data_IF_646970619973
#
_entry.id   IF_646970619973
#
_cell.length_a   1.000
_cell.length_b   1.000
_cell.length_c   1.000
_cell.angle_alpha   90.00
_cell.angle_beta   90.00
_cell.angle_gamma   90.00
#
_symmetry.space_group_name_H-M   'P 1'
#
loop_
_entity.id
_entity.type
_entity.pdbx_description
1 polymer ?
#
# COMPACT_ATOMS: atom_id res chain seq x y z
N UNK A 1 -0.60 -12.99 10.00
CA UNK A 1 0.80 -13.04 10.26
C UNK A 1 1.77 -14.71 10.32
N UNK A 2 0.80 -15.10 10.79
CA UNK A 2 1.60 -16.36 11.29
C UNK A 2 1.78 -17.62 9.85
N UNK A 3 0.48 -17.14 8.56
CA UNK A 3 0.49 -18.17 7.99
C UNK A 3 2.19 -17.39 7.02
N UNK A 4 1.97 -16.04 6.62
CA UNK A 4 3.09 -15.62 6.23
C UNK A 4 4.40 -16.28 6.71
N UNK A 5 4.41 -16.36 8.23
CA UNK A 5 5.82 -16.65 9.18
C UNK A 5 6.22 -18.24 8.72
N UNK A 6 5.16 -19.33 8.39
CA UNK A 6 4.88 -20.52 8.33
C UNK A 6 5.69 -20.64 6.51
N UNK A 7 4.93 -19.71 5.38
CA UNK A 7 5.52 -19.60 4.44
C UNK A 7 6.79 -19.59 4.14
N UNK A 8 7.15 -18.40 4.92
CA UNK A 8 8.73 -17.82 4.60
C UNK A 8 9.62 -19.08 5.39
N UNK A 9 9.14 -20.10 6.46
CA UNK A 9 10.38 -20.86 7.23
C UNK A 9 10.08 -21.98 6.19
N UNK A 10 9.23 -22.68 5.25
CA UNK A 10 8.88 -23.56 4.10
C UNK A 10 9.81 -23.94 2.97
N UNK A 11 9.20 -22.69 2.10
CA UNK A 11 9.11 -21.79 1.00
C UNK A 11 10.02 -21.00 0.51
N UNK A 12 9.95 -19.83 1.05
CA UNK A 12 11.14 -19.15 0.62
C UNK A 12 11.26 -17.96 1.59
N UNK A 13 12.74 -18.21 2.64
CA UNK A 13 13.27 -17.19 3.11
C UNK A 13 13.64 -15.83 3.44
N UNK A 14 13.87 -15.21 2.07
CA UNK A 14 13.46 -14.10 1.61
C UNK A 14 12.29 -13.64 1.66
N UNK A 15 11.20 -14.24 1.96
CA UNK A 15 9.93 -13.17 2.19
C UNK A 15 10.13 -12.12 3.24
N UNK A 16 9.66 -11.08 2.73
CA UNK A 16 9.63 -9.62 3.28
C UNK A 16 8.46 -9.14 3.34
N UNK A 17 7.66 -8.68 4.46
CA UNK A 17 6.71 -7.84 4.52
C UNK A 17 7.03 -6.45 4.23
N UNK A 18 6.93 -5.71 2.59
CA UNK A 18 6.83 -4.74 2.49
C UNK A 18 6.09 -3.43 2.97
N UNK A 19 4.87 -3.50 2.99
CA UNK A 19 4.14 -3.16 4.02
C UNK A 19 2.68 -3.01 4.19
N UNK A 20 1.94 -2.33 4.63
CA UNK A 20 0.43 -2.39 5.41
C UNK A 20 -0.30 -1.16 4.27
N UNK A 21 -0.79 -1.33 2.99
CA UNK A 21 -1.53 -0.10 2.51
C UNK A 21 -3.05 -0.46 2.97
N UNK A 22 -3.40 0.59 2.95
CA UNK A 22 -4.87 0.60 3.94
C UNK A 22 -5.95 1.20 2.19
N UNK A 23 -6.81 0.11 2.07
CA UNK A 23 -7.81 -0.15 0.76
C UNK A 23 -9.12 -0.07 0.85
N UNK A 24 -9.79 0.50 0.26
CA UNK A 24 -11.33 1.08 0.20
C UNK A 24 -11.73 2.27 1.49
N UNK A 25 -10.74 2.67 1.98
CA UNK A 25 -10.23 3.88 3.26
C UNK A 25 -11.77 5.09 2.31
N UNK A 26 -12.33 5.31 3.78
CA UNK A 26 -13.70 6.43 3.37
C UNK A 26 -13.56 6.64 5.00
N UNK A 27 -13.11 8.44 4.57
CA UNK A 27 -13.04 8.78 5.70
C UNK A 27 -14.77 9.86 6.90
N UNK A 28 -15.27 9.08 5.62
CA UNK A 28 -16.86 9.31 6.11
C UNK A 28 -17.26 8.69 7.67
N UNK A 29 -16.66 7.20 6.98
CA UNK A 29 -17.01 6.53 7.86
C UNK A 29 -15.85 6.34 9.53
N UNK A 30 -16.56 6.39 10.80
CA UNK A 30 -15.67 6.35 11.89
C UNK A 30 -15.16 5.36 12.17
N UNK A 31 -15.42 4.20 11.88
CA UNK A 31 -14.88 2.90 12.30
C UNK A 31 -13.52 2.53 11.46
N UNK A 32 -13.64 3.21 9.93
CA UNK A 32 -12.67 3.43 8.65
C UNK A 32 -11.88 4.35 9.68
N UNK A 33 -11.96 5.46 10.03
CA UNK A 33 -10.74 6.46 10.89
C UNK A 33 -9.79 5.32 11.99
N UNK A 34 -10.96 4.98 12.92
CA UNK A 34 -10.41 4.18 14.14
C UNK A 34 -9.41 2.85 13.88
N UNK A 35 -10.00 1.87 12.58
CA UNK A 35 -9.20 1.34 12.29
C UNK A 35 -7.82 1.77 11.68
N UNK A 36 -7.73 3.11 10.87
CA UNK A 36 -6.74 3.45 10.33
C UNK A 36 -5.52 3.98 11.38
N UNK A 37 -6.35 4.37 12.65
CA UNK A 37 -5.39 4.71 13.44
C UNK A 37 -4.68 3.83 13.90
N UNK A 38 -5.89 2.90 14.65
CA UNK A 38 -5.17 1.47 15.32
C UNK A 38 -3.64 0.80 14.46
N UNK A 39 -4.39 1.12 13.15
CA UNK A 39 -3.18 0.41 12.25
C UNK A 39 -1.65 1.12 12.52
N UNK A 40 -1.97 2.47 12.46
CA UNK A 40 -0.90 2.82 12.57
C UNK A 40 0.13 3.38 14.10
N UNK A 41 -0.80 2.91 15.29
CA UNK A 41 -0.11 2.88 16.33
C UNK A 41 0.24 1.30 16.84
N UNK A 42 -0.46 0.84 15.91
CA UNK A 42 0.43 -1.01 16.28
C UNK A 42 1.41 -0.93 15.46
N UNK A 43 1.66 -0.78 14.21
CA UNK A 43 2.54 -1.28 13.56
C UNK A 43 3.54 0.27 13.28
N UNK A 44 5.01 -0.21 12.84
CA UNK A 44 5.56 1.24 12.74
C UNK A 44 5.39 1.84 11.24
N UNK A 45 5.78 2.73 11.66
CA UNK A 45 5.67 4.15 10.43
C UNK A 45 6.17 3.44 9.48
N UNK A 46 7.36 3.15 9.12
CA UNK A 46 8.03 2.46 7.83
C UNK A 46 7.29 1.43 7.16
N UNK A 47 6.57 0.72 8.06
CA UNK A 47 5.68 -0.40 7.15
C UNK A 47 4.36 -0.10 6.45
N UNK A 48 3.52 1.23 7.58
CA UNK A 48 2.45 1.69 7.12
C UNK A 48 2.79 2.58 5.79
N UNK A 49 2.18 2.01 4.64
CA UNK A 49 1.98 3.31 3.48
C UNK A 49 1.53 4.61 3.96
N UNK A 50 1.76 5.62 4.00
CA UNK A 50 1.16 7.21 4.43
C UNK A 50 -0.27 7.22 3.54
N UNK A 51 0.36 6.92 1.99
CA UNK A 51 -1.35 6.87 1.11
C UNK A 51 -2.68 5.65 1.50
N UNK A 52 -3.41 6.32 1.40
CA UNK A 52 -4.74 4.84 1.53
C UNK A 52 -5.50 5.09 0.12
N UNK A 53 -6.12 3.98 -0.11
CA UNK A 53 -6.78 3.63 -1.50
C UNK A 53 -8.44 3.75 -1.00
N UNK A 54 -8.97 5.15 -1.67
CA UNK A 54 -10.08 5.68 -1.28
C UNK A 54 -11.10 4.45 -1.77
N UNK A 55 -12.32 4.20 -1.38
CA UNK A 55 -13.31 4.10 -1.92
C UNK A 55 -13.79 4.84 -2.84
N UNK A 56 -13.83 4.64 -4.46
CA UNK A 56 -13.97 6.09 -5.44
C UNK A 56 -14.81 5.18 -6.52
N UNK A 57 -16.07 5.49 -6.99
CA UNK A 57 -16.88 5.32 -8.53
C UNK A 57 -16.11 5.10 -9.37
N UNK A 58 -15.08 5.33 -9.63
CA UNK A 58 -14.22 5.54 -10.91
C UNK A 58 -13.55 4.27 -10.72
N UNK A 59 -12.95 3.96 -9.99
CA UNK A 59 -12.10 2.80 -9.28
C UNK A 59 -13.22 1.44 -9.62
N UNK A 60 -14.80 1.61 -9.29
CA UNK A 60 -15.31 0.22 -9.63
C UNK A 60 -15.82 0.18 -11.01
N UNK A 61 -16.04 1.54 -11.85
CA UNK A 61 -15.59 1.45 -12.95
C UNK A 61 -14.89 1.42 -14.30
N UNK A 62 -13.61 1.64 -13.11
CA UNK A 62 -12.03 1.46 -13.82
C UNK A 62 -12.06 -0.41 -13.89
N UNK A 63 -12.47 -1.09 -12.68
CA UNK A 63 -12.77 -2.62 -13.10
C UNK A 63 -13.44 -3.57 -14.11
N UNK A 64 -14.61 -2.70 -13.98
CA UNK A 64 -15.25 -3.42 -14.76
C UNK A 64 -15.23 -3.38 -16.55
N UNK A 65 -14.37 -1.91 -17.01
CA UNK A 65 -14.06 -1.75 -17.98
C UNK A 65 -12.55 -2.67 -18.66
N UNK A 66 -11.90 -2.81 -17.64
CA UNK A 66 -11.05 -3.59 -17.93
C UNK A 66 -9.48 -3.24 -18.72
N UNK A 67 -9.40 -1.35 -18.22
CA UNK A 67 -8.28 -0.87 -18.15
C UNK A 67 -7.54 -0.09 -16.77
N UNK A 68 -6.40 0.39 -16.35
CA UNK A 68 -6.34 0.54 -15.41
C UNK A 68 -6.90 2.35 -15.02
N UNK A 69 -7.01 2.58 -13.77
CA UNK A 69 -7.40 3.45 -13.38
C UNK A 69 -7.27 4.72 -14.21
N UNK A 70 -5.58 4.42 -13.79
CA UNK A 70 -4.47 5.63 -14.47
C UNK A 70 -4.63 5.95 -15.65
N UNK A 71 -5.08 5.04 -16.88
CA UNK A 71 -5.38 5.07 -18.24
C UNK A 71 -6.69 5.66 -18.66
N UNK A 72 -7.45 5.31 -17.76
CA UNK A 72 -8.64 5.89 -18.00
C UNK A 72 -9.15 7.45 -17.64
N UNK A 73 -9.11 7.28 -16.55
CA UNK A 73 -9.13 8.76 -15.43
C UNK A 73 -7.64 9.13 -14.88
N UNK A 74 -7.04 9.91 -15.17
CA UNK A 74 -5.27 9.79 -14.58
C UNK A 74 -5.71 11.25 -12.85
N UNK A 75 -7.06 12.12 -13.63
CA UNK A 75 -7.40 12.85 -12.52
C UNK A 75 -7.86 12.89 -11.34
N UNK A 76 -8.87 11.32 -11.59
CA UNK A 76 -9.34 10.66 -10.31
C UNK A 76 -8.69 10.73 -9.48
N UNK A 77 -9.63 11.02 -7.87
CA UNK A 77 -8.11 10.70 -6.78
C UNK A 77 -8.55 8.84 -6.59
N UNK A 78 -8.86 7.97 -6.92
CA UNK A 78 -8.35 6.63 -7.26
C UNK A 78 -6.84 6.80 -8.14
N UNK A 79 -6.99 7.24 -9.31
CA UNK A 79 -5.85 7.22 -10.00
C UNK A 79 -4.70 7.65 -9.09
N UNK A 80 -5.02 8.68 -8.61
CA UNK A 80 -4.23 9.77 -8.00
C UNK A 80 -3.48 9.37 -6.56
N UNK A 81 -4.51 8.25 -5.51
CA UNK A 81 -3.78 7.48 -4.79
C UNK A 81 -3.06 6.67 -5.23
N UNK A 82 -3.40 5.80 -6.76
CA UNK A 82 -2.53 4.93 -6.81
C UNK A 82 -1.31 5.15 -7.21
N UNK A 83 -0.59 6.43 -7.88
CA UNK A 83 0.31 7.11 -8.07
C UNK A 83 1.25 7.37 -6.72
N UNK A 84 -0.06 7.83 -6.07
CA UNK A 84 1.09 8.39 -5.12
C UNK A 84 2.01 6.98 -3.88
N UNK A 85 0.90 5.83 -4.32
CA UNK A 85 1.16 4.81 -3.80
C UNK A 85 2.56 3.75 -4.62
N UNK A 86 2.51 4.27 -5.81
CA UNK A 86 3.74 3.95 -6.61
C UNK A 86 4.78 4.48 -6.42
N UNK A 87 5.00 6.00 -6.56
CA UNK A 87 5.94 6.88 -5.25
C UNK A 87 6.35 6.77 -4.32
N UNK A 88 5.50 6.24 -3.43
CA UNK A 88 6.13 5.87 -2.26
C UNK A 88 6.71 4.45 -2.56
N UNK A 89 6.24 3.41 -3.52
CA UNK A 89 6.72 2.19 -3.29
C UNK A 89 8.63 1.87 -4.04
N UNK A 90 8.35 2.91 -4.53
CA UNK A 90 10.38 3.50 -5.64
C UNK A 90 10.82 4.09 -4.40
N UNK A 91 10.16 4.88 -3.62
CA UNK A 91 11.68 5.64 -2.69
C UNK A 91 11.58 4.61 -1.44
N UNK A 92 10.61 3.86 -1.18
CA UNK A 92 11.27 2.09 -0.41
C UNK A 92 12.25 1.72 -1.21
N UNK A 93 11.88 1.04 -2.11
CA UNK A 93 12.96 0.58 -3.01
C UNK A 93 13.98 1.10 -2.88
N UNK A 94 14.44 2.03 -3.28
CA UNK A 94 15.61 3.49 -3.67
C UNK A 94 16.42 2.96 -2.00
N UNK A 95 15.78 3.12 -1.11
CA UNK A 95 16.23 3.17 0.57
C UNK A 95 16.58 1.99 0.54
N UNK A 96 16.07 0.87 0.18
CA UNK A 96 16.65 -0.51 0.37
C UNK A 96 18.02 -1.05 -0.13
N UNK A 97 17.89 -0.04 -1.17
CA UNK A 97 19.40 -0.54 -2.17
C UNK A 97 20.46 0.06 -1.51
N UNK A 98 20.56 1.58 -1.15
CA UNK A 98 21.39 2.57 -0.39
C UNK A 98 22.00 1.95 1.09
N UNK A 99 21.04 1.26 1.70
CA UNK A 99 21.40 0.20 2.97
C UNK A 99 22.17 -0.74 2.26
N UNK A 100 21.78 -1.81 1.06
CA UNK A 100 22.56 -2.78 1.06
C UNK A 100 23.97 -2.41 -0.14
N UNK A 101 24.59 -1.10 -0.31
CA UNK A 101 25.03 -0.62 -1.03
C UNK A 101 26.20 0.38 -0.26
N UNK A 102 25.99 0.80 0.97
CA UNK A 102 27.20 1.25 2.30
C UNK A 102 28.16 0.44 2.32
N UNK A 103 29.04 1.54 2.65
CA UNK A 103 30.28 -0.13 2.79
C UNK A 103 29.78 0.28 4.46
N UNK A 104 30.24 -0.56 5.23
CA UNK A 104 30.46 -1.14 6.50
C UNK A 104 32.17 -1.80 6.88
#
# INVERSE_FOLDING_TARGET
LRAIRKARIQANPALQIEGLLLTMYDPRFQITRQISEQVRQIFPAEVVFHTAIPRHEDLTAGFAAGRPIVVQNPQSKGAQAYLKVAAEIVKKMRKSQEVATAPG
#
